data_IF_924620620541
#
_entry.id   IF_924620620541
#
_cell.length_a   1.000
_cell.length_b   1.000
_cell.length_c   1.000
_cell.angle_alpha   90.00
_cell.angle_beta   90.00
_cell.angle_gamma   90.00
#
_symmetry.space_group_name_H-M   'P 1'
#
loop_
_entity.id
_entity.type
_entity.pdbx_description
1 polymer ?
#
# COMPACT_ATOMS: atom_id res chain seq x y z
N UNK A 1 -16.73 -10.91 16.73
CA UNK A 1 -18.04 -11.57 17.49
C UNK A 1 -17.55 -12.36 18.70
N UNK A 2 -16.65 -12.92 18.70
CA UNK A 2 -15.84 -13.70 19.70
C UNK A 2 -15.17 -12.81 20.69
N UNK A 3 -14.56 -11.93 20.64
CA UNK A 3 -13.90 -10.93 21.47
C UNK A 3 -14.88 -10.18 22.28
N UNK A 4 -16.23 -9.52 21.65
CA UNK A 4 -17.02 -8.70 22.43
C UNK A 4 -18.08 -9.54 22.97
N UNK A 5 -17.95 -11.26 23.24
CA UNK A 5 -18.60 -12.07 24.12
C UNK A 5 -17.57 -11.78 25.37
N UNK A 6 -16.21 -12.18 24.93
CA UNK A 6 -15.21 -12.40 25.76
C UNK A 6 -14.79 -10.64 26.64
N UNK A 7 -15.40 -9.82 26.08
CA UNK A 7 -15.80 -8.38 26.61
C UNK A 7 -16.64 -7.86 27.37
N UNK A 8 -17.86 -8.84 27.46
CA UNK A 8 -18.77 -9.14 28.30
C UNK A 8 -19.90 -7.85 27.84
N UNK A 9 -19.86 -7.45 26.36
CA UNK A 9 -20.39 -6.47 25.61
C UNK A 9 -21.81 -7.09 24.90
N UNK A 10 -21.43 -8.39 24.58
CA UNK A 10 -22.83 -9.09 23.89
C UNK A 10 -22.82 -10.14 24.67
N UNK A 11 -24.38 -10.97 24.79
CA UNK A 11 -24.55 -12.23 25.19
C UNK A 11 -23.83 -13.76 23.61
N UNK A 12 -23.49 -14.67 24.07
CA UNK A 12 -23.33 -15.73 23.56
C UNK A 12 -24.68 -15.91 22.51
N UNK A 13 -25.83 -15.83 23.35
CA UNK A 13 -27.21 -15.57 22.45
C UNK A 13 -26.97 -14.62 21.36
N UNK A 14 -27.28 -13.38 21.82
CA UNK A 14 -27.18 -12.25 20.76
C UNK A 14 -25.48 -12.77 19.83
N UNK A 15 -24.53 -12.90 19.95
CA UNK A 15 -23.47 -13.15 19.29
C UNK A 15 -23.78 -14.05 17.87
N UNK A 16 -24.35 -15.41 18.26
CA UNK A 16 -24.93 -16.12 17.25
C UNK A 16 -26.37 -15.74 16.64
N UNK A 17 -27.08 -15.24 16.92
CA UNK A 17 -27.91 -14.30 16.50
C UNK A 17 -27.37 -13.33 15.56
N UNK A 18 -26.40 -12.53 16.21
CA UNK A 18 -25.76 -11.12 14.99
C UNK A 18 -25.11 -11.77 13.74
N UNK A 19 -24.55 -12.95 14.35
CA UNK A 19 -23.57 -13.86 13.18
C UNK A 19 -24.34 -14.22 11.76
N UNK A 20 -25.57 -15.11 12.35
CA UNK A 20 -26.62 -15.44 11.40
C UNK A 20 -27.12 -14.42 10.62
N UNK A 21 -27.62 -12.99 11.45
CA UNK A 21 -27.95 -12.21 10.50
C UNK A 21 -27.03 -11.26 9.42
N UNK A 22 -26.15 -11.31 10.28
CA UNK A 22 -24.66 -10.64 9.23
C UNK A 22 -24.22 -11.94 7.87
N UNK A 23 -24.64 -13.26 8.22
CA UNK A 23 -24.58 -14.21 6.83
C UNK A 23 -25.66 -14.11 5.98
N UNK A 24 -27.16 -13.72 6.24
CA UNK A 24 -28.13 -13.66 6.08
C UNK A 24 -27.94 -11.95 4.92
N UNK A 25 -27.60 -11.15 5.65
CA UNK A 25 -27.51 -10.00 5.09
C UNK A 25 -26.16 -10.10 3.89
N UNK A 26 -25.34 -10.30 3.98
CA UNK A 26 -24.18 -10.97 3.40
C UNK A 26 -24.97 -11.87 1.86
N UNK A 27 -25.42 -12.75 1.75
CA UNK A 27 -25.66 -14.09 1.11
C UNK A 27 -26.56 -13.12 -0.12
N UNK A 28 -27.76 -12.56 0.82
CA UNK A 28 -29.45 -12.12 0.13
C UNK A 28 -28.85 -11.18 0.13
N UNK A 29 -28.33 -10.18 0.42
CA UNK A 29 -28.27 -8.76 -0.23
C UNK A 29 -27.39 -8.32 -0.86
N UNK A 30 -26.05 -8.45 -0.38
CA UNK A 30 -24.84 -8.30 -0.81
C UNK A 30 -24.35 -8.96 -2.13
N UNK A 31 -24.22 -10.32 -1.74
CA UNK A 31 -23.63 -11.12 -2.98
C UNK A 31 -24.14 -10.79 -4.29
N UNK A 32 -25.86 -10.81 -4.02
CA UNK A 32 -26.73 -10.35 -5.58
C UNK A 32 -26.53 -9.36 -6.23
N UNK A 33 -25.81 -8.32 -5.17
CA UNK A 33 -25.93 -6.73 -5.82
C UNK A 33 -24.05 -6.88 -6.11
N UNK A 34 -23.39 -7.53 -5.78
CA UNK A 34 -22.07 -7.47 -6.67
C UNK A 34 -22.14 -8.75 -7.93
N UNK A 35 -23.11 -9.53 -7.99
CA UNK A 35 -23.30 -10.19 -9.12
C UNK A 35 -23.62 -9.30 -10.55
N UNK A 36 -24.65 -7.86 -9.98
CA UNK A 36 -24.93 -6.97 -10.36
C UNK A 36 -24.14 -6.60 -11.31
N UNK A 37 -23.29 -6.00 -10.71
CA UNK A 37 -21.88 -5.09 -10.47
C UNK A 37 -21.07 -5.65 -11.76
N UNK A 38 -20.74 -7.36 -11.46
CA UNK A 38 -19.83 -7.78 -12.52
C UNK A 38 -20.85 -8.18 -13.56
N UNK A 39 -22.08 -8.23 -14.13
CA UNK A 39 -22.85 -9.00 -14.51
C UNK A 39 -22.69 -7.50 -15.49
N UNK A 40 -22.79 -6.15 -15.24
CA UNK A 40 -22.82 -4.63 -15.88
C UNK A 40 -21.29 -4.64 -16.18
N UNK A 41 -19.82 -4.82 -15.63
CA UNK A 41 -19.13 -5.01 -16.14
C UNK A 41 -18.73 -5.99 -17.20
N UNK A 42 -19.02 -7.09 -16.93
CA UNK A 42 -18.80 -8.01 -18.57
C UNK A 42 -19.64 -7.81 -19.59
N UNK A 43 -20.78 -7.04 -19.34
CA UNK A 43 -21.52 -6.98 -21.00
C UNK A 43 -20.79 -5.42 -21.29
N UNK A 44 -20.18 -4.45 -20.57
CA UNK A 44 -19.50 -4.04 -20.64
C UNK A 44 -17.75 -3.67 -21.65
N UNK A 45 -17.75 -4.75 -21.08
CA UNK A 45 -16.24 -5.05 -21.85
C UNK A 45 -16.39 -5.41 -23.31
N UNK A 46 -17.01 -4.95 -23.83
CA UNK A 46 -17.20 -5.30 -25.96
C UNK A 46 -17.30 -3.62 -25.58
N UNK A 47 -17.65 -2.70 -25.63
CA UNK A 47 -17.64 -1.33 -25.61
C UNK A 47 -15.88 -0.59 -24.45
N UNK A 48 -15.13 -0.95 -24.32
CA UNK A 48 -14.08 -0.45 -24.01
C UNK A 48 -13.05 -0.97 -25.05
N UNK A 49 -11.80 0.10 -25.48
CA UNK A 49 -10.93 -0.21 -26.29
C UNK A 49 -9.73 -1.23 -25.55
N UNK A 50 -9.25 -1.99 -27.37
CA UNK A 50 -8.52 -2.91 -26.68
C UNK A 50 -7.49 -2.99 -26.20
N UNK A 51 -6.68 -1.68 -26.69
CA UNK A 51 -5.57 -1.30 -25.89
C UNK A 51 -5.77 0.12 -24.60
N UNK A 52 -5.85 -0.27 -23.14
CA UNK A 52 -5.68 0.89 -22.26
C UNK A 52 -4.49 1.91 -22.45
N UNK A 53 -5.44 2.98 -22.79
CA UNK A 53 -4.34 3.96 -23.14
C UNK A 53 -4.95 5.11 -21.92
N UNK A 54 -3.98 6.32 -21.83
CA UNK A 54 -4.00 7.41 -20.73
C UNK A 54 -5.66 8.03 -20.00
N UNK A 55 -5.94 8.60 -19.39
CA UNK A 55 -7.46 9.57 -19.65
C UNK A 55 -7.27 10.34 -20.32
N UNK A 56 -6.49 10.79 -21.45
CA UNK A 56 -6.05 11.57 -22.67
C UNK A 56 -7.08 11.48 -23.33
N UNK A 57 -7.30 9.58 -23.63
CA UNK A 57 -8.28 9.48 -24.67
C UNK A 57 -9.61 9.38 -24.65
N UNK A 58 -10.09 9.77 -23.63
CA UNK A 58 -11.87 10.44 -22.96
C UNK A 58 -12.11 11.07 -23.76
N UNK A 59 -13.45 12.04 -23.81
CA UNK A 59 -14.17 13.46 -23.68
C UNK A 59 -13.47 14.12 -22.77
N UNK A 60 -12.99 14.86 -22.77
CA UNK A 60 -12.38 16.38 -21.94
C UNK A 60 -10.90 15.43 -21.41
N UNK A 61 -10.52 14.31 -21.39
CA UNK A 61 -9.17 13.41 -21.10
C UNK A 61 -8.05 14.41 -20.47
N UNK A 62 -7.65 15.59 -21.48
CA UNK A 62 -6.71 16.75 -21.51
C UNK A 62 -7.20 17.80 -19.93
N UNK A 63 -8.66 18.36 -19.86
CA UNK A 63 -8.64 18.90 -18.62
C UNK A 63 -9.14 18.15 -17.33
N UNK A 64 -9.63 17.04 -17.73
CA UNK A 64 -9.90 16.35 -16.53
C UNK A 64 -8.08 15.19 -15.95
N UNK A 65 -7.97 15.74 -16.60
CA UNK A 65 -6.30 15.26 -16.26
C UNK A 65 -5.43 16.56 -15.27
N UNK A 66 -5.81 17.50 -16.12
CA UNK A 66 -5.18 18.69 -15.86
C UNK A 66 -5.85 19.32 -14.39
N UNK A 67 -7.44 18.99 -14.15
CA UNK A 67 -7.68 19.08 -13.01
C UNK A 67 -7.27 18.13 -11.85
N UNK A 68 -7.11 16.73 -12.28
CA UNK A 68 -6.55 15.90 -11.23
C UNK A 68 -5.27 16.06 -10.77
N UNK A 69 -4.60 16.29 -11.58
CA UNK A 69 -3.24 16.90 -11.37
C UNK A 69 -2.99 18.03 -10.02
N UNK A 70 -3.73 18.78 -10.27
CA UNK A 70 -4.48 20.19 -9.28
C UNK A 70 -4.74 19.43 -7.59
N UNK A 71 -5.84 18.77 -8.23
CA UNK A 71 -6.46 18.04 -7.00
C UNK A 71 -5.47 16.65 -6.15
N UNK A 72 -4.62 16.14 -6.84
CA UNK A 72 -3.82 15.40 -6.04
C UNK A 72 -2.28 16.14 -5.67
N UNK A 73 -2.11 16.90 -6.42
CA UNK A 73 -0.57 17.70 -5.98
C UNK A 73 -0.85 19.13 -5.29
N UNK A 74 -2.22 19.55 -4.87
CA UNK A 74 -2.82 21.25 -4.45
C UNK A 74 -1.44 22.15 -4.91
N UNK A 75 -1.08 21.50 -6.41
CA UNK A 75 -0.27 22.75 -6.70
C UNK A 75 -0.40 23.16 -8.33
N UNK A 76 -0.40 24.16 -8.62
CA UNK A 76 -0.68 24.45 -10.07
C UNK A 76 0.64 24.01 -10.84
N UNK A 77 0.63 22.61 -10.97
CA UNK A 77 1.77 22.51 -12.05
C UNK A 77 0.79 22.30 -13.49
N UNK A 78 1.95 22.10 -14.31
CA UNK A 78 1.47 21.33 -15.49
C UNK A 78 1.92 20.03 -15.73
N UNK A 79 1.13 19.18 -16.51
CA UNK A 79 1.86 17.71 -16.67
C UNK A 79 3.23 17.88 -17.23
N UNK A 80 3.79 18.33 -17.97
CA UNK A 80 5.39 18.99 -18.73
C UNK A 80 5.72 18.70 -17.75
N UNK A 81 5.62 19.93 -16.10
CA UNK A 81 6.53 20.48 -15.73
C UNK A 81 6.63 19.38 -14.59
N UNK A 82 5.87 18.70 -14.21
CA UNK A 82 5.87 17.63 -13.74
C UNK A 82 6.67 16.76 -14.46
N UNK A 83 6.30 15.94 -15.22
CA UNK A 83 7.03 14.75 -16.61
C UNK A 83 8.38 15.15 -16.35
N UNK A 84 9.27 16.78 -16.45
CA UNK A 84 10.38 16.77 -16.58
C UNK A 84 11.12 17.05 -15.17
N UNK A 85 10.39 17.26 -14.44
CA UNK A 85 10.72 17.21 -12.52
C UNK A 85 11.02 15.44 -12.64
N UNK A 86 10.41 14.58 -13.02
CA UNK A 86 10.75 13.43 -12.76
C UNK A 86 11.60 12.55 -13.51
N UNK A 87 11.99 13.52 -14.47
CA UNK A 87 13.23 12.75 -15.52
C UNK A 87 14.13 13.26 -15.03
N UNK A 88 14.16 14.44 -14.40
CA UNK A 88 15.55 14.88 -13.50
C UNK A 88 15.24 14.00 -12.24
N UNK A 89 14.94 14.22 -11.40
CA UNK A 89 14.68 13.44 -10.27
C UNK A 89 15.14 12.49 -10.85
N UNK A 90 14.88 10.81 -11.68
CA UNK A 90 15.10 9.55 -12.01
C UNK A 90 16.96 9.92 -12.04
N UNK A 91 17.29 10.85 -12.92
CA UNK A 91 18.73 10.86 -13.43
C UNK A 91 19.67 11.03 -12.14
N UNK A 92 18.84 12.13 -11.24
CA UNK A 92 19.42 12.88 -9.97
C UNK A 92 19.96 11.12 -9.02
N UNK A 93 18.88 10.44 -8.68
CA UNK A 93 18.10 9.66 -7.95
C UNK A 93 19.49 8.26 -8.46
N UNK A 94 19.50 7.92 -9.84
CA UNK A 94 20.46 6.78 -9.84
C UNK A 94 21.83 7.43 -10.07
N UNK A 95 22.19 8.60 -9.84
CA UNK A 95 23.37 9.25 -10.03
C UNK A 95 24.24 8.63 -8.56
N UNK A 96 22.81 9.11 -7.59
CA UNK A 96 23.16 8.50 -6.15
C UNK A 96 23.18 7.09 -5.77
N UNK A 97 22.39 6.08 -6.42
CA UNK A 97 22.70 4.97 -6.28
C UNK A 97 23.87 4.19 -6.67
N UNK A 98 24.07 5.33 -8.23
CA UNK A 98 25.48 4.25 -8.47
C UNK A 98 26.55 4.78 -7.22
N UNK A 99 26.71 5.67 -6.89
CA UNK A 99 27.57 5.99 -5.68
C UNK A 99 27.70 5.25 -4.70
N UNK A 100 26.48 5.03 -4.08
CA UNK A 100 26.42 3.90 -3.32
C UNK A 100 26.80 2.45 -3.38
N UNK A 101 26.81 1.87 -4.54
CA UNK A 101 26.67 0.69 -5.74
C UNK A 101 28.93 0.65 -5.16
N UNK A 102 29.32 1.74 -5.91
CA UNK A 102 30.62 1.71 -5.79
C UNK A 102 31.33 1.73 -4.39
N UNK A 103 30.78 2.58 -3.15
CA UNK A 103 30.92 2.74 -2.38
C UNK A 103 30.77 1.14 -1.21
N UNK A 104 29.79 0.51 -1.59
CA UNK A 104 29.67 -0.63 -1.16
C UNK A 104 30.46 -1.40 -1.45
N UNK A 105 31.50 -1.26 -2.69
CA UNK A 105 32.38 -2.35 -3.53
C UNK A 105 31.23 -3.34 -4.84
N UNK A 106 30.40 -2.96 -4.48
CA UNK A 106 29.44 -3.97 -5.39
C UNK A 106 30.05 -3.70 -6.99
N UNK A 107 30.34 -4.58 -7.75
CA UNK A 107 30.83 -4.27 -8.90
C UNK A 107 29.56 -5.03 -10.08
N UNK A 108 29.20 -4.32 -11.71
CA UNK A 108 28.50 -4.63 -12.23
C UNK A 108 27.09 -3.75 -12.40
N UNK A 109 26.28 -3.64 -13.35
CA UNK A 109 25.37 -2.78 -13.58
C UNK A 109 24.01 -2.21 -12.55
N UNK A 110 23.63 -1.26 -12.58
CA UNK A 110 22.60 -0.62 -11.12
C UNK A 110 22.05 -1.72 -11.26
N UNK A 111 21.31 -2.47 -12.54
CA UNK A 111 20.17 -3.56 -12.57
C UNK A 111 20.56 -4.64 -11.58
N UNK A 112 22.22 -4.96 -11.67
CA UNK A 112 22.55 -5.82 -11.16
C UNK A 112 22.66 -6.16 -9.50
N UNK A 113 22.75 -4.97 -9.11
CA UNK A 113 22.51 -4.75 -7.48
C UNK A 113 21.55 -4.49 -7.45
N UNK A 114 20.32 -3.82 -7.86
CA UNK A 114 18.74 -4.38 -7.36
C UNK A 114 18.59 -5.82 -7.51
N UNK A 115 19.46 -6.30 -8.39
CA UNK A 115 19.11 -7.88 -8.57
C UNK A 115 19.06 -8.50 -7.33
N UNK A 116 20.48 -8.38 -6.85
CA UNK A 116 21.33 -9.11 -5.68
C UNK A 116 20.65 -8.27 -4.25
N UNK A 117 19.90 -7.10 -4.36
CA UNK A 117 19.44 -6.80 -2.91
C UNK A 117 17.50 -7.19 -2.81
N UNK A 118 17.48 -7.84 -3.95
CA UNK A 118 16.29 -8.68 -4.08
C UNK A 118 16.17 -9.81 -4.08
N UNK A 119 17.32 -10.54 -3.85
CA UNK A 119 17.50 -11.97 -4.09
C UNK A 119 18.58 -12.62 -3.28
N UNK A 120 19.85 -11.71 -2.54
CA UNK A 120 20.19 -12.14 -1.92
C UNK A 120 19.78 -12.29 -0.38
N UNK A 121 19.58 -13.53 0.30
CA UNK A 121 19.11 -14.18 1.38
C UNK A 121 19.76 -13.39 2.57
N UNK A 122 20.66 -12.82 2.33
CA UNK A 122 21.58 -11.94 3.43
C UNK A 122 20.70 -10.63 4.07
N UNK A 123 19.51 -10.27 3.41
CA UNK A 123 18.74 -9.18 3.26
C UNK A 123 17.53 -9.28 3.83
N UNK A 124 17.19 -10.39 3.93
CA UNK A 124 16.09 -11.49 4.27
C UNK A 124 15.69 -12.19 5.60
N UNK A 125 14.77 -12.07 6.19
CA UNK A 125 14.51 -13.29 7.26
C UNK A 125 13.73 -14.33 6.88
N UNK A 126 14.19 -15.65 7.31
CA UNK A 126 13.23 -16.40 6.89
C UNK A 126 12.08 -16.25 6.84
N UNK A 127 11.26 -17.34 6.12
CA UNK A 127 10.17 -17.56 6.09
C UNK A 127 9.15 -18.25 6.98
N UNK A 128 10.07 -18.36 8.35
CA UNK A 128 9.35 -18.99 9.28
C UNK A 128 8.75 -18.36 10.81
N UNK A 129 7.67 -18.94 11.34
CA UNK A 129 7.41 -18.04 12.57
C UNK A 129 8.55 -17.17 13.45
N UNK A 130 9.47 -17.40 13.26
CA UNK A 130 10.53 -16.81 13.93
C UNK A 130 11.35 -15.83 12.81
N UNK A 131 11.38 -16.25 11.97
CA UNK A 131 11.99 -14.52 11.26
C UNK A 131 10.66 -13.79 11.03
N UNK A 132 9.54 -14.32 10.72
CA UNK A 132 8.31 -12.69 10.84
C UNK A 132 8.61 -12.15 12.32
N UNK A 133 8.64 -12.93 13.75
CA UNK A 133 8.75 -12.05 14.78
C UNK A 133 10.03 -11.05 14.86
N UNK A 134 11.08 -11.80 14.01
CA UNK A 134 12.24 -11.07 13.78
C UNK A 134 12.48 -9.96 13.08
N UNK A 135 11.26 -9.92 12.27
CA UNK A 135 11.71 -8.41 11.35
C UNK A 135 10.31 -7.31 12.04
N UNK A 136 9.64 -8.44 12.75
CA UNK A 136 8.71 -6.97 13.27
C UNK A 136 9.35 -6.68 14.34
N UNK A 137 10.06 -7.20 15.30
CA UNK A 137 10.84 -6.47 16.03
C UNK A 137 12.01 -6.00 15.74
N UNK A 138 12.68 -6.02 14.48
CA UNK A 138 13.30 -4.91 13.83
C UNK A 138 12.36 -3.48 13.71
N UNK A 139 11.41 -3.89 13.09
CA UNK A 139 10.55 -2.40 12.38
C UNK A 139 10.05 -2.04 14.02
N UNK A 140 9.90 -2.98 15.05
CA UNK A 140 9.75 -1.81 16.65
C UNK A 140 10.73 -1.11 16.72
N UNK A 141 12.14 -1.80 16.81
CA UNK A 141 13.39 -1.28 17.00
C UNK A 141 13.97 0.15 16.75
N UNK A 142 13.49 0.56 14.98
CA UNK A 142 13.19 1.08 13.97
C UNK A 142 12.52 2.34 14.95
N UNK A 143 11.22 2.09 14.99
CA UNK A 143 10.29 3.31 15.29
C UNK A 143 10.87 3.78 17.01
N UNK A 144 11.09 2.84 17.69
CA UNK A 144 11.97 3.04 18.72
C UNK A 144 13.14 4.21 18.83
N UNK A 145 13.86 4.27 17.62
CA UNK A 145 14.71 4.56 17.31
C UNK A 145 14.78 6.36 16.79
N UNK A 146 13.54 6.26 15.91
CA UNK A 146 12.70 7.43 15.77
C UNK A 146 12.36 8.06 16.75
N UNK A 147 11.42 7.44 17.48
CA UNK A 147 10.86 8.19 18.83
C UNK A 147 11.37 9.22 19.59
N UNK A 148 12.57 8.28 19.73
CA UNK A 148 13.71 9.37 20.60
C UNK A 148 14.36 10.67 20.04
N UNK A 149 14.04 10.41 18.52
CA UNK A 149 14.82 11.70 17.83
C UNK A 149 13.89 12.60 17.73
N UNK A 150 12.62 12.48 17.67
CA UNK A 150 11.24 13.22 16.86
C UNK A 150 11.34 14.41 17.77
N UNK A 151 11.86 14.72 19.34
CA UNK A 151 11.80 16.09 20.11
C UNK A 151 12.78 16.52 19.32
N UNK A 152 13.99 16.67 18.92
CA UNK A 152 14.76 17.05 17.82
C UNK A 152 14.77 17.40 17.00
N UNK A 153 13.36 17.30 16.68
CA UNK A 153 12.95 18.31 15.12
C UNK A 153 11.50 18.78 14.99
N UNK A 154 10.82 18.14 16.21
CA UNK A 154 9.55 18.99 16.11
C UNK A 154 9.23 19.26 17.56
N UNK A 155 8.62 20.14 17.56
CA UNK A 155 7.85 20.97 18.84
C UNK A 155 6.50 20.25 19.19
N UNK A 156 5.94 19.57 18.59
CA UNK A 156 4.76 18.97 19.12
C UNK A 156 4.78 17.34 18.35
N UNK A 157 4.26 16.41 19.38
CA UNK A 157 4.39 15.06 19.29
C UNK A 157 2.94 14.53 19.34
N UNK A 158 2.75 13.56 18.50
CA UNK A 158 1.16 13.09 18.70
C UNK A 158 1.27 11.78 20.07
N UNK A 159 -0.05 12.37 20.47
CA UNK A 159 -0.36 11.91 21.97
C UNK A 159 -0.24 10.15 21.67
N UNK A 160 -0.62 9.40 20.94
CA UNK A 160 -1.06 8.02 20.11
C UNK A 160 0.22 7.52 19.73
N UNK A 161 0.92 6.43 20.12
CA UNK A 161 1.91 5.62 20.11
C UNK A 161 1.50 5.24 18.74
N UNK A 162 2.86 5.06 17.92
CA UNK A 162 2.53 3.76 16.70
C UNK A 162 2.91 2.61 17.08
N UNK A 163 2.00 1.88 16.25
CA UNK A 163 1.72 0.15 17.37
C UNK A 163 2.53 -0.43 15.67
N UNK A 164 3.33 -1.13 16.42
CA UNK A 164 3.90 -2.53 14.52
C UNK A 164 3.38 -3.80 15.15
N UNK A 165 2.25 -3.93 14.08
CA UNK A 165 1.33 -5.40 14.35
C UNK A 165 1.34 -5.80 13.11
N UNK A 166 1.22 -7.28 13.60
CA UNK A 166 1.20 -7.99 12.44
C UNK A 166 0.02 -8.26 11.23
N UNK A 167 -0.13 -8.13 10.38
CA UNK A 167 -1.10 -8.37 8.90
C UNK A 167 -2.28 -9.39 9.70
N UNK A 168 -3.50 -9.49 9.80
CA UNK A 168 -4.57 -10.62 10.05
C UNK A 168 -3.89 -11.80 8.73
N UNK A 169 -3.45 -13.14 9.10
CA UNK A 169 -3.13 -13.75 8.50
C UNK A 169 -4.19 -14.54 7.06
N UNK A 170 -5.22 -13.96 7.21
CA UNK A 170 -6.40 -14.28 6.57
C UNK A 170 -6.32 -12.82 5.04
N UNK A 171 -5.58 -12.04 5.58
CA UNK A 171 -5.28 -11.12 4.55
C UNK A 171 -3.88 -10.86 4.10
N UNK A 172 -2.87 -11.72 4.82
CA UNK A 172 -2.06 -11.76 3.89
C UNK A 172 -1.59 -12.89 2.79
N UNK A 173 -2.72 -13.22 2.67
CA UNK A 173 -2.99 -14.54 1.12
C UNK A 173 -3.11 -13.90 -0.47
N UNK A 174 -3.48 -12.53 -0.22
CA UNK A 174 -4.58 -12.15 -1.39
C UNK A 174 -3.35 -11.79 -2.39
#
# INVERSE_FOLDING_TARGET
>A
MDVLVVAESITAVEATALKAAAKTAILDAMAPAYDRILGWLHADRDRVSDTATGAWALPDGAAFYTYRLQRMTTLPLTAEAIHQTGLEEVARIQAEMKAIQASVGFEGSLQDFFTHLRTSDEFYFENTVQGREGYLQLARDFIKGIEAKLPDYFGILPKGPLEVRRVEAFREQA
#
